data_IF_079939699298
#
_entry.id   IF_079939699298
#
_cell.length_a   1.000
_cell.length_b   1.000
_cell.length_c   1.000
_cell.angle_alpha   90.00
_cell.angle_beta   90.00
_cell.angle_gamma   90.00
#
_symmetry.space_group_name_H-M   'P 1'
#
loop_
_entity.id
_entity.type
_entity.pdbx_description
1 polymer ?
#
# COMPACT_ATOMS: atom_id res chain seq x y z
N UNK A 1 21.16 -16.81 -61.10
CA UNK A 1 21.68 -18.56 -61.02
C UNK A 1 23.04 -18.08 -60.30
N UNK A 2 23.51 -17.66 -58.99
CA UNK A 2 24.54 -17.44 -58.83
C UNK A 2 24.59 -18.22 -57.24
N UNK A 3 25.44 -19.57 -56.73
CA UNK A 3 25.82 -19.83 -55.89
C UNK A 3 25.48 -20.49 -55.24
N UNK A 4 25.90 -21.80 -55.30
CA UNK A 4 25.49 -23.23 -54.35
C UNK A 4 26.77 -23.17 -53.10
N UNK A 5 26.24 -23.69 -52.14
CA UNK A 5 26.86 -23.99 -50.96
C UNK A 5 27.47 -23.26 -49.66
N UNK A 6 27.02 -23.92 -48.87
CA UNK A 6 27.59 -23.80 -47.22
C UNK A 6 28.19 -22.95 -46.14
N UNK A 7 27.37 -22.63 -45.33
CA UNK A 7 28.18 -22.61 -43.91
C UNK A 7 27.03 -22.98 -42.68
N UNK A 8 27.25 -24.25 -42.51
CA UNK A 8 26.81 -24.57 -40.95
C UNK A 8 27.41 -24.10 -39.75
N UNK A 9 26.22 -23.21 -38.96
CA UNK A 9 26.84 -22.95 -37.69
C UNK A 9 25.82 -22.98 -36.42
N UNK A 10 24.99 -24.22 -35.98
CA UNK A 10 24.64 -24.51 -34.66
C UNK A 10 24.89 -22.91 -33.56
N UNK A 11 24.07 -22.62 -33.69
CA UNK A 11 24.28 -21.83 -31.95
C UNK A 11 23.06 -21.53 -31.10
N UNK A 12 22.17 -22.96 -30.44
CA UNK A 12 21.53 -22.56 -29.45
C UNK A 12 21.92 -21.69 -28.73
N UNK A 13 21.02 -20.54 -28.45
CA UNK A 13 21.14 -19.41 -27.15
C UNK A 13 19.69 -19.25 -26.77
N UNK A 14 19.16 -20.50 -26.43
CA UNK A 14 17.80 -19.98 -25.36
C UNK A 14 18.19 -19.98 -23.71
N UNK A 15 19.08 -18.94 -23.69
CA UNK A 15 19.37 -18.04 -22.61
C UNK A 15 19.00 -17.07 -22.49
N UNK A 16 17.33 -16.87 -21.96
CA UNK A 16 17.48 -15.61 -20.44
C UNK A 16 15.80 -16.29 -20.06
N UNK A 17 16.66 -17.20 -18.88
CA UNK A 17 15.85 -17.49 -17.69
C UNK A 17 14.46 -15.84 -17.64
N UNK A 18 13.57 -16.13 -17.76
CA UNK A 18 12.82 -14.89 -17.33
C UNK A 18 12.86 -15.27 -15.61
N UNK A 19 14.01 -14.74 -14.85
CA UNK A 19 13.83 -14.37 -13.46
C UNK A 19 13.01 -12.91 -13.45
N UNK A 20 11.85 -13.35 -13.20
CA UNK A 20 11.32 -12.12 -13.00
C UNK A 20 10.74 -12.65 -11.45
N UNK A 21 11.05 -11.85 -10.64
CA UNK A 21 11.19 -11.73 -9.00
C UNK A 21 10.12 -11.99 -8.37
N UNK A 22 10.02 -13.15 -7.78
CA UNK A 22 9.03 -13.40 -6.66
C UNK A 22 8.63 -12.15 -5.93
N UNK A 23 7.96 -11.44 -6.34
CA UNK A 23 6.98 -10.76 -5.57
C UNK A 23 5.68 -11.17 -5.21
N UNK A 24 5.91 -12.17 -3.75
CA UNK A 24 4.91 -12.16 -2.71
C UNK A 24 3.19 -11.56 -3.42
N UNK A 25 2.75 -12.42 -3.55
CA UNK A 25 1.31 -12.08 -3.60
C UNK A 25 0.56 -10.96 -2.97
N UNK A 26 0.34 -9.97 -4.44
CA UNK A 26 -0.52 -8.82 -4.43
C UNK A 26 -1.16 -9.78 -5.27
N UNK A 27 -2.61 -10.60 -4.39
CA UNK A 27 -3.91 -10.45 -5.06
C UNK A 27 -4.57 -9.44 -4.97
N UNK A 28 -4.23 -8.74 -6.31
CA UNK A 28 -5.56 -7.53 -6.85
C UNK A 28 -6.91 -8.04 -6.45
N UNK A 29 -7.14 -8.00 -5.08
CA UNK A 29 -8.22 -8.24 -5.00
C UNK A 29 -8.62 -6.86 -4.76
N UNK A 30 -9.86 -5.80 -5.07
CA UNK A 30 -10.61 -4.95 -5.37
C UNK A 30 -10.66 -4.52 -3.60
N UNK A 31 -10.17 -5.01 -2.35
CA UNK A 31 -10.02 -5.12 -1.09
C UNK A 31 -9.26 -3.82 -0.79
N UNK A 32 -9.85 -2.84 -0.95
CA UNK A 32 -9.57 -1.63 -0.34
C UNK A 32 -8.63 -2.20 1.28
N UNK A 33 -7.58 -1.55 1.18
CA UNK A 33 -6.38 -1.66 2.55
C UNK A 33 -7.48 -0.87 3.97
N UNK A 34 -7.59 -0.88 5.03
CA UNK A 34 -7.97 -0.73 6.36
C UNK A 34 -6.21 0.17 7.00
N UNK A 35 -6.67 1.36 6.61
CA UNK A 35 -5.68 2.04 7.17
C UNK A 35 -5.32 2.02 8.65
N UNK A 36 -4.43 1.88 9.52
CA UNK A 36 -4.27 1.81 11.10
C UNK A 36 -5.36 0.79 11.47
N UNK A 37 -5.26 -0.19 10.87
CA UNK A 37 -5.90 -2.11 11.34
C UNK A 37 -7.21 -1.36 12.15
N UNK A 38 -8.01 -0.42 11.21
CA UNK A 38 -9.55 0.15 11.95
C UNK A 38 -9.09 1.11 12.91
N UNK A 39 -8.31 1.43 13.72
CA UNK A 39 -8.03 2.47 14.78
C UNK A 39 -9.07 3.76 14.05
N UNK A 40 -9.07 4.75 15.16
CA UNK A 40 -9.65 6.40 14.88
C UNK A 40 -8.11 6.73 14.32
N UNK A 41 -8.40 7.17 13.13
CA UNK A 41 -7.48 8.06 12.00
C UNK A 41 -7.31 9.57 13.05
N UNK A 42 -8.02 9.58 13.09
CA UNK A 42 -7.83 11.19 14.41
C UNK A 42 -7.38 11.01 15.38
N UNK A 43 -7.60 9.95 16.20
CA UNK A 43 -6.50 9.72 17.28
C UNK A 43 -5.49 9.49 17.20
N UNK A 44 -5.13 8.20 16.45
CA UNK A 44 -4.16 7.91 16.16
C UNK A 44 -2.76 9.16 15.46
N UNK A 45 -3.55 10.18 15.28
CA UNK A 45 -2.53 11.31 15.15
C UNK A 45 -2.54 11.97 16.23
N UNK A 46 -3.19 12.27 16.86
CA UNK A 46 -3.25 12.86 18.02
C UNK A 46 -1.97 11.83 19.57
N UNK A 47 -1.39 10.54 18.86
CA UNK A 47 -0.87 9.52 19.51
C UNK A 47 -1.75 8.39 20.46
N UNK A 48 -2.96 8.10 20.35
CA UNK A 48 -4.13 7.73 20.75
C UNK A 48 -4.10 6.82 19.98
N UNK A 49 -3.51 5.31 20.25
CA UNK A 49 -4.26 4.03 19.37
C UNK A 49 -5.03 3.30 20.29
N UNK A 50 -5.91 3.58 21.10
CA UNK A 50 -6.88 2.71 21.68
C UNK A 50 -8.49 3.14 21.33
N UNK A 51 -8.52 4.39 20.89
CA UNK A 51 -9.88 4.67 20.15
C UNK A 51 -9.82 4.12 18.74
N UNK A 52 -11.05 3.02 18.59
CA UNK A 52 -11.50 1.94 17.38
C UNK A 52 -11.83 2.93 16.63
N UNK A 53 -12.32 3.18 15.12
CA UNK A 53 -12.80 3.86 14.41
C UNK A 53 -14.13 3.04 13.83
N UNK A 54 -15.35 3.39 13.54
CA UNK A 54 -16.33 2.74 12.64
C UNK A 54 -16.59 3.00 11.14
N UNK A 55 -16.84 1.97 10.34
CA UNK A 55 -17.35 1.73 9.26
C UNK A 55 -18.45 3.02 8.68
N UNK A 56 -19.09 3.49 9.57
CA UNK A 56 -20.08 4.38 9.10
C UNK A 56 -19.45 6.02 9.40
N UNK A 57 -18.44 5.77 10.27
CA UNK A 57 -17.01 6.96 10.23
C UNK A 57 -16.13 6.71 8.89
N UNK A 58 -16.26 6.91 7.80
CA UNK A 58 -15.05 6.45 7.14
C UNK A 58 -14.61 7.54 6.39
N UNK A 59 -12.86 7.50 5.56
CA UNK A 59 -12.87 8.71 4.54
C UNK A 59 -12.19 7.21 3.55
N UNK A 60 -11.87 7.95 2.13
CA UNK A 60 -11.24 6.79 1.30
C UNK A 60 -9.95 7.77 1.06
N UNK A 61 -9.03 7.70 0.68
CA UNK A 61 -7.44 7.97 -0.03
C UNK A 61 -6.58 7.10 0.03
N UNK A 62 -5.51 7.15 -1.34
CA UNK A 62 -5.00 6.62 -1.91
C UNK A 62 -5.04 5.17 -1.50
N UNK A 63 -5.99 4.82 -1.96
CA UNK A 63 -6.41 3.18 -1.92
C UNK A 63 -6.49 2.76 -0.72
N UNK A 64 -6.58 3.60 0.65
CA UNK A 64 -6.90 3.41 1.85
C UNK A 64 -8.35 3.72 2.30
N UNK A 65 -8.72 2.77 3.35
CA UNK A 65 -10.01 3.19 3.95
C UNK A 65 -9.45 3.46 5.44
N UNK A 66 -9.80 4.86 5.52
CA UNK A 66 -9.35 5.28 7.32
C UNK A 66 -10.93 5.82 8.09
N UNK A 67 -11.17 5.10 8.91
CA UNK A 67 -12.18 4.90 9.98
C UNK A 67 -11.75 5.88 11.28
N UNK A 68 -13.02 6.59 11.76
CA UNK A 68 -12.81 7.38 12.88
C UNK A 68 -13.90 7.25 13.73
N UNK A 69 -13.42 8.08 14.99
CA UNK A 69 -14.82 7.36 16.40
C UNK A 69 -16.02 7.94 16.14
N UNK A 70 -16.46 8.86 15.26
CA UNK A 70 -17.31 9.95 14.94
C UNK A 70 -17.04 11.08 13.76
N UNK A 71 -18.15 11.32 13.42
CA UNK A 71 -18.24 12.00 12.21
C UNK A 71 -17.96 13.74 12.54
N UNK A 72 -17.73 14.23 13.77
CA UNK A 72 -16.60 15.32 13.95
C UNK A 72 -15.18 14.80 13.90
N UNK A 73 -14.96 13.64 14.06
CA UNK A 73 -13.30 13.52 14.37
C UNK A 73 -13.32 13.28 12.60
N UNK A 74 -13.73 12.46 11.41
CA UNK A 74 -13.66 13.10 10.30
C UNK A 74 -13.51 13.93 9.86
N UNK A 75 -14.63 14.96 10.01
CA UNK A 75 -14.71 15.88 9.63
C UNK A 75 -13.29 17.22 9.91
N UNK A 76 -13.10 16.88 10.98
CA UNK A 76 -12.03 17.35 11.77
C UNK A 76 -10.18 16.84 11.17
N UNK A 77 -10.73 16.15 11.15
CA UNK A 77 -9.03 15.23 10.00
C UNK A 77 -8.91 15.50 8.66
N UNK A 78 -10.11 16.15 8.01
CA UNK A 78 -10.60 16.39 6.75
C UNK A 78 -9.84 18.32 6.57
N UNK A 79 -9.94 18.70 7.87
CA UNK A 79 -9.43 19.87 7.33
C UNK A 79 -7.87 19.89 6.79
N UNK A 80 -7.19 19.52 7.53
CA UNK A 80 -6.00 19.12 6.69
C UNK A 80 -4.93 17.84 6.86
N UNK A 81 -6.23 17.49 5.85
CA UNK A 81 -5.84 15.95 5.51
C UNK A 81 -4.48 15.56 5.39
N UNK A 82 -3.67 15.99 4.26
CA UNK A 82 -2.48 15.53 4.39
C UNK A 82 -1.22 15.32 5.36
N UNK A 83 -1.72 16.50 6.63
CA UNK A 83 -0.48 16.41 7.54
C UNK A 83 -1.44 15.67 8.36
N UNK A 84 -2.27 15.23 8.56
CA UNK A 84 -2.58 14.47 9.84
C UNK A 84 -3.08 13.04 9.08
N UNK A 85 -2.75 12.58 7.62
CA UNK A 85 -2.13 11.50 7.79
C UNK A 85 -0.49 11.22 7.68
N UNK A 86 0.19 11.91 7.46
CA UNK A 86 1.82 11.71 7.45
C UNK A 86 1.75 11.50 9.32
N UNK A 87 1.05 12.79 10.02
CA UNK A 87 1.19 12.49 11.45
C UNK A 87 0.83 11.53 12.00
N UNK A 88 -0.26 10.56 11.77
CA UNK A 88 -1.20 9.50 11.79
C UNK A 88 -0.15 8.38 11.44
N UNK A 89 0.10 8.72 10.05
CA UNK A 89 1.60 7.39 9.94
C UNK A 89 2.68 7.15 10.88
N UNK A 90 3.60 8.66 11.01
CA UNK A 90 4.46 8.62 11.51
C UNK A 90 4.29 8.29 13.35
N UNK A 91 2.98 8.35 14.33
CA UNK A 91 2.44 7.73 14.96
C UNK A 91 1.96 6.19 15.18
N UNK A 92 1.83 5.44 14.25
CA UNK A 92 1.50 4.57 13.54
C UNK A 92 2.46 3.85 13.93
N UNK A 93 3.59 4.06 12.68
CA UNK A 93 4.63 3.29 12.21
C UNK A 93 5.71 3.20 14.07
N UNK A 94 5.81 4.15 14.86
CA UNK A 94 6.66 4.17 16.17
C UNK A 94 6.18 3.38 17.07
N UNK A 95 4.79 2.89 16.87
CA UNK A 95 4.06 3.04 17.84
C UNK A 95 3.61 0.83 17.58
N UNK A 96 3.79 0.65 16.40
CA UNK A 96 3.38 -0.55 15.87
C UNK A 96 5.15 -1.20 15.67
N UNK A 97 6.40 -0.33 16.24
CA UNK A 97 7.14 -0.95 15.43
C UNK A 97 7.87 -1.21 14.11
N UNK A 98 7.24 -0.41 13.22
CA UNK A 98 7.56 -0.65 11.96
C UNK A 98 8.45 0.40 11.40
N UNK A 99 9.27 1.43 12.21
CA UNK A 99 10.27 1.91 12.45
C UNK A 99 11.36 0.66 13.04
N UNK A 100 12.30 0.24 12.09
CA UNK A 100 13.70 -0.28 12.37
C UNK A 100 14.56 0.52 11.34
#
# INVERSE_FOLDING_TARGET
MKNLALVILLTLSAISCAHRDTSTAQQQTDAKEIAFEGHCANSVCHDDMKTLGKKEFSMEHAGKTYYFSSAKARDAFKVDMLNNINSAQKNWDVRSGRTQ
#
